data_IF_488596421298
#
_entry.id   IF_488596421298
#
_cell.length_a   1.000
_cell.length_b   1.000
_cell.length_c   1.000
_cell.angle_alpha   90.00
_cell.angle_beta   90.00
_cell.angle_gamma   90.00
#
_symmetry.space_group_name_H-M   'P 1'
#
loop_
_entity.id
_entity.type
_entity.pdbx_description
1 polymer ?
#
# COMPACT_ATOMS: atom_id res chain seq x y z
N UNK A 1 -3.25 -10.38 -3.93
CA UNK A 1 -2.20 -10.12 -3.36
C UNK A 1 -2.11 -9.23 -2.64
N UNK A 2 -2.96 -7.94 -2.51
CA UNK A 2 -3.23 -6.79 -1.76
C UNK A 2 -4.22 -7.44 -0.80
N UNK A 3 -5.19 -8.20 -0.74
CA UNK A 3 -5.82 -8.62 0.51
C UNK A 3 -4.79 -8.82 1.83
N UNK A 4 -4.05 -9.91 1.14
CA UNK A 4 -2.51 -10.40 2.19
C UNK A 4 -2.31 -9.16 2.36
N UNK A 5 -1.49 -8.33 2.03
CA UNK A 5 -0.58 -7.19 2.27
C UNK A 5 -1.65 -6.32 3.45
N UNK A 6 -2.63 -6.07 3.47
CA UNK A 6 -4.20 -5.69 3.70
C UNK A 6 -3.74 -6.34 5.27
N UNK A 7 -3.80 -7.62 5.38
CA UNK A 7 -3.81 -8.49 6.29
C UNK A 7 -2.65 -8.59 7.78
N UNK A 8 -1.54 -8.56 6.55
CA UNK A 8 -0.40 -7.90 7.15
C UNK A 8 -0.30 -6.88 7.90
N UNK A 9 -0.93 -5.44 7.38
CA UNK A 9 -0.54 -4.66 7.95
C UNK A 9 -1.44 -4.38 9.78
N UNK A 10 -2.73 -5.12 9.46
CA UNK A 10 -3.73 -4.81 10.07
C UNK A 10 -3.11 -5.78 11.50
N UNK A 11 -2.10 -6.40 10.91
CA UNK A 11 -1.25 -7.10 12.57
C UNK A 11 -0.84 -5.92 13.84
N UNK A 12 -0.72 -4.76 12.81
CA UNK A 12 0.13 -3.59 13.61
C UNK A 12 -0.49 -2.65 14.54
N UNK A 13 -1.46 -2.46 14.06
CA UNK A 13 -2.60 -1.41 14.10
C UNK A 13 -4.30 -1.26 13.02
N UNK A 14 -5.34 -0.76 14.00
CA UNK A 14 -6.69 -0.74 12.72
C UNK A 14 -6.32 -0.13 11.64
N UNK A 15 -6.42 -0.57 10.64
CA UNK A 15 -5.99 0.14 9.34
C UNK A 15 -7.71 0.43 8.62
N UNK A 16 -7.89 1.36 8.90
CA UNK A 16 -8.98 2.21 8.29
C UNK A 16 -8.86 2.24 6.94
N UNK A 17 -9.86 2.44 5.65
CA UNK A 17 -9.78 3.10 4.40
C UNK A 17 -8.63 4.44 4.42
N UNK A 18 -8.76 5.62 5.36
CA UNK A 18 -7.82 6.77 5.03
C UNK A 18 -6.81 6.20 5.31
N UNK A 19 -5.93 5.49 5.97
CA UNK A 19 -5.03 5.11 6.70
C UNK A 19 -4.43 4.04 5.49
N UNK A 20 -5.10 3.51 4.80
CA UNK A 20 -4.74 2.40 4.02
C UNK A 20 -4.35 3.55 2.45
N UNK A 21 -5.28 3.57 2.27
CA UNK A 21 -4.96 5.24 1.01
C UNK A 21 -3.66 6.05 1.20
N UNK A 22 -3.36 6.07 2.62
CA UNK A 22 -2.24 7.22 2.75
C UNK A 22 -1.35 6.37 2.77
N UNK A 23 -1.19 5.34 3.46
CA UNK A 23 0.06 4.12 3.31
C UNK A 23 0.36 3.91 1.66
N UNK A 24 -0.83 3.38 0.83
CA UNK A 24 -0.26 3.81 -0.59
C UNK A 24 0.41 4.69 -0.91
N UNK A 25 0.29 6.03 -0.80
CA UNK A 25 0.84 7.33 -1.64
C UNK A 25 1.76 7.37 -1.04
N UNK A 26 2.18 7.14 0.11
CA UNK A 26 3.67 7.26 0.98
C UNK A 26 4.36 6.46 0.03
N UNK A 27 4.25 4.75 -0.45
CA UNK A 27 4.87 3.84 -1.31
C UNK A 27 5.62 4.79 -2.30
N UNK A 28 4.78 5.63 -2.98
CA UNK A 28 5.07 6.43 -4.13
C UNK A 28 5.99 7.49 -3.79
N UNK A 29 5.44 8.31 -2.76
CA UNK A 29 6.19 9.76 -2.26
C UNK A 29 7.56 9.88 -1.52
N UNK A 30 7.50 8.65 -0.45
CA UNK A 30 8.68 8.65 0.66
C UNK A 30 9.93 8.23 -0.35
N UNK A 31 10.84 8.39 -0.87
CA UNK A 31 12.17 8.32 -1.76
C UNK A 31 12.87 7.04 -0.87
N UNK A 32 12.98 6.92 0.55
CA UNK A 32 13.07 5.33 0.68
C UNK A 32 12.24 4.41 0.25
N UNK A 33 11.06 4.09 0.56
CA UNK A 33 9.76 3.56 0.25
C UNK A 33 9.76 3.36 -0.85
N UNK A 34 9.75 4.18 -1.89
CA UNK A 34 10.17 4.01 -3.49
C UNK A 34 11.55 3.45 -3.53
N UNK A 35 12.41 3.50 -3.20
CA UNK A 35 13.36 3.02 -3.59
C UNK A 35 13.55 1.55 -3.34
N UNK A 36 12.89 1.37 -2.61
CA UNK A 36 12.83 -0.02 -1.59
C UNK A 36 11.88 -1.21 -2.56
N UNK A 37 11.13 -0.82 -3.01
CA UNK A 37 10.10 -1.28 -4.14
C UNK A 37 10.48 -1.57 -5.04
N UNK A 38 11.30 -0.22 -5.78
CA UNK A 38 11.89 -0.19 -7.14
C UNK A 38 12.79 -0.84 -7.08
N UNK A 39 13.98 -1.49 -6.21
CA UNK A 39 15.19 -2.09 -6.31
C UNK A 39 14.86 -3.61 -6.74
N UNK A 40 13.30 -4.17 -6.64
CA UNK A 40 13.06 -5.35 -7.01
C UNK A 40 12.22 -4.99 -8.18
N UNK A 41 11.83 -4.26 -8.53
CA UNK A 41 11.02 -3.80 -9.79
C UNK A 41 11.02 -1.96 -10.19
N UNK A 42 11.17 -1.43 -11.08
CA UNK A 42 11.10 -0.06 -11.79
C UNK A 42 9.46 0.27 -11.69
N UNK A 43 8.73 -0.43 -11.41
CA UNK A 43 7.24 -0.28 -11.12
C UNK A 43 6.37 -0.61 -9.71
N UNK A 44 7.26 -0.86 -9.04
CA UNK A 44 7.19 -2.27 -7.67
C UNK A 44 6.06 -1.02 -6.82
N UNK A 45 6.45 -0.07 -6.75
CA UNK A 45 6.04 1.09 -5.47
C UNK A 45 4.70 1.34 -6.40
N UNK A 46 4.57 1.73 -7.45
CA UNK A 46 3.38 1.88 -8.34
C UNK A 46 2.05 0.97 -8.53
N UNK A 47 2.75 -0.26 -8.87
CA UNK A 47 1.45 -1.25 -8.56
C UNK A 47 1.40 -1.17 -7.24
N UNK A 48 2.04 -1.64 -6.82
CA UNK A 48 1.93 -2.26 -5.31
C UNK A 48 0.48 -0.66 -4.76
N UNK A 49 0.70 0.24 -4.59
CA UNK A 49 -0.06 1.47 -4.79
C UNK A 49 -1.62 1.55 -5.22
N UNK A 50 -1.52 1.26 -6.57
CA UNK A 50 -2.49 1.16 -7.37
C UNK A 50 -3.74 0.29 -7.18
N UNK A 51 -3.41 -1.26 -6.36
CA UNK A 51 -3.97 -2.59 -5.72
C UNK A 51 -4.06 -1.69 -4.49
N UNK A 52 -3.50 -1.23 -3.49
CA UNK A 52 -3.91 -1.24 -2.61
C UNK A 52 -5.11 0.22 -2.64
N UNK A 53 -5.00 1.26 -3.30
CA UNK A 53 -6.33 2.00 -3.40
C UNK A 53 -7.83 1.42 -4.02
N UNK A 54 -7.67 0.63 -4.94
CA UNK A 54 -8.77 -0.27 -5.19
C UNK A 54 -9.31 -1.64 -4.07
N UNK A 55 -8.18 -1.76 -3.22
CA UNK A 55 -8.88 -2.77 -2.49
C UNK A 55 -9.28 -1.67 -1.12
N UNK A 56 -8.49 -0.76 -1.05
CA UNK A 56 -9.73 0.14 0.17
C UNK A 56 -10.78 0.33 -0.21
N UNK A 57 -10.93 1.06 -1.60
CA UNK A 57 -12.31 1.63 -2.50
C UNK A 57 -13.13 0.81 -2.04
N UNK A 58 -13.28 -0.89 -2.53
CA UNK A 58 -13.82 -1.70 -2.47
C UNK A 58 -14.21 -2.60 -1.17
N UNK A 59 -13.33 -2.42 -0.62
CA UNK A 59 -13.47 -3.44 0.98
C UNK A 59 -13.27 -2.64 2.61
N UNK A 60 -13.10 -1.73 2.40
CA UNK A 60 -12.73 -0.70 3.78
C UNK A 60 -13.58 0.65 3.82
N UNK A 61 -14.15 0.70 5.34
CA UNK A 61 -15.27 1.34 5.55
C UNK A 61 -14.43 3.00 5.89
#
# INVERSE_FOLDING_TARGET
IIHKHYQMIERFYDVSKDVYMGLAQLYCEHPDFKKYYEAHHPKMAEFLAEGMRVYAQKNLV
#
